data_IF_689542625725
#
_entry.id   IF_689542625725
#
_cell.length_a   1.000
_cell.length_b   1.000
_cell.length_c   1.000
_cell.angle_alpha   90.00
_cell.angle_beta   90.00
_cell.angle_gamma   90.00
#
_symmetry.space_group_name_H-M   'P 1'
#
loop_
_entity.id
_entity.type
_entity.pdbx_description
1 polymer ?
#
# COMPACT_ATOMS: atom_id res chain seq x y z
N UNK A 1 20.79 -20.01 -12.60
CA UNK A 1 19.51 -19.12 -12.77
C UNK A 1 19.18 -18.04 -11.36
N UNK A 2 19.69 -16.78 -12.27
CA UNK A 2 19.31 -15.74 -10.92
C UNK A 2 17.22 -15.66 -10.82
N UNK A 3 16.80 -16.44 -9.91
CA UNK A 3 15.67 -15.93 -9.67
C UNK A 3 15.73 -14.92 -9.29
N UNK A 4 15.37 -13.94 -10.27
CA UNK A 4 14.79 -12.35 -10.30
C UNK A 4 13.56 -12.51 -8.75
N UNK A 5 13.74 -12.48 -7.53
CA UNK A 5 12.54 -12.21 -7.01
C UNK A 5 11.56 -11.46 -7.24
N UNK A 6 10.24 -11.54 -8.05
CA UNK A 6 9.33 -10.66 -8.13
C UNK A 6 9.25 -9.80 -7.16
N UNK A 7 9.83 -8.46 -7.10
CA UNK A 7 9.90 -7.36 -5.93
C UNK A 7 8.43 -7.05 -5.80
N UNK A 8 8.22 -6.67 -4.24
CA UNK A 8 7.26 -5.95 -4.63
C UNK A 8 7.66 -4.21 -4.25
N UNK A 9 6.99 -3.36 -5.08
CA UNK A 9 6.94 -2.14 -5.26
C UNK A 9 5.83 -1.28 -5.39
N UNK A 10 5.86 -0.07 -5.25
CA UNK A 10 4.46 0.98 -5.18
C UNK A 10 4.51 1.29 -6.64
N UNK A 11 3.45 1.43 -7.25
CA UNK A 11 3.30 1.62 -8.85
C UNK A 11 2.53 3.11 -8.92
N UNK A 12 1.84 3.66 -8.28
CA UNK A 12 1.41 4.58 -8.02
C UNK A 12 1.43 5.38 -6.43
N UNK A 13 2.13 6.50 -6.50
CA UNK A 13 2.05 7.42 -5.20
C UNK A 13 1.49 8.46 -5.59
N UNK A 14 -0.49 8.64 -5.11
CA UNK A 14 -0.78 10.02 -4.98
C UNK A 14 -1.05 10.81 -3.87
N UNK A 15 -0.15 11.69 -3.81
CA UNK A 15 -0.09 12.28 -2.68
C UNK A 15 -0.56 13.96 -3.16
N UNK A 16 -1.21 14.25 -2.29
CA UNK A 16 -1.50 15.83 -2.71
C UNK A 16 -2.80 16.64 -3.80
N UNK A 17 -2.48 16.09 -5.46
CA UNK A 17 -3.29 16.61 -6.75
C UNK A 17 -4.34 15.85 -6.70
N UNK A 18 -4.86 14.85 -6.51
CA UNK A 18 -5.95 13.83 -6.54
C UNK A 18 -6.99 13.81 -6.02
N UNK A 19 -7.50 14.70 -4.99
CA UNK A 19 -8.59 14.83 -3.65
C UNK A 19 -8.14 13.42 -2.93
N UNK A 20 -7.63 12.37 -3.44
CA UNK A 20 -7.63 11.06 -2.38
C UNK A 20 -6.09 11.05 -2.15
N UNK A 21 -6.04 10.70 -0.66
CA UNK A 21 -4.20 9.99 -1.00
C UNK A 21 -4.36 8.53 -1.06
N UNK A 22 -3.40 8.14 -1.93
CA UNK A 22 -3.66 7.14 -2.70
C UNK A 22 -2.62 6.04 -2.54
N UNK A 23 -2.46 4.97 -2.25
CA UNK A 23 -0.90 4.26 -2.50
C UNK A 23 -1.33 2.99 -3.59
N UNK A 24 -0.57 2.51 -4.49
CA UNK A 24 -0.83 1.52 -5.37
C UNK A 24 0.31 0.35 -5.04
N UNK A 25 0.13 -0.81 -4.46
CA UNK A 25 1.24 -1.95 -4.29
C UNK A 25 0.90 -2.67 -4.69
N UNK A 26 1.97 -3.34 -5.85
CA UNK A 26 1.93 -4.55 -6.27
C UNK A 26 2.34 -5.63 -5.54
N UNK A 27 1.91 -6.53 -5.57
CA UNK A 27 2.41 -7.66 -4.95
C UNK A 27 2.25 -8.86 -6.22
N UNK A 28 3.19 -10.06 -6.34
CA UNK A 28 3.63 -11.36 -6.75
C UNK A 28 3.12 -12.16 -6.35
N UNK A 29 2.78 -12.51 -5.22
CA UNK A 29 2.53 -13.98 -4.68
C UNK A 29 1.57 -13.94 -3.26
N UNK A 30 0.83 -14.41 -3.12
CA UNK A 30 -0.20 -14.49 -1.78
C UNK A 30 0.03 -14.24 -0.56
N UNK A 31 1.60 -15.11 -0.60
CA UNK A 31 1.94 -14.46 0.66
C UNK A 31 2.36 -13.09 0.94
N UNK A 32 2.89 -12.34 0.22
CA UNK A 32 3.18 -10.53 0.00
C UNK A 32 1.61 -10.25 0.02
N UNK A 33 0.89 -10.36 -0.37
CA UNK A 33 -0.60 -10.03 -0.43
C UNK A 33 -0.87 -9.97 1.07
N UNK A 34 -0.81 -11.29 1.70
CA UNK A 34 -0.87 -11.29 3.47
C UNK A 34 -0.61 -10.37 4.12
N UNK A 35 0.75 -10.34 3.79
CA UNK A 35 1.72 -9.53 4.47
C UNK A 35 1.17 -7.98 4.28
N UNK A 36 1.20 -7.27 2.93
CA UNK A 36 0.51 -5.93 2.63
C UNK A 36 -0.08 -5.61 3.88
N UNK A 37 -1.64 -6.85 3.75
CA UNK A 37 -2.53 -6.39 4.70
C UNK A 37 -2.31 -6.72 6.12
N UNK A 38 -1.62 -7.85 6.56
CA UNK A 38 -1.01 -7.40 8.13
C UNK A 38 -0.41 -6.44 8.45
N UNK A 39 0.53 -5.88 7.75
CA UNK A 39 1.54 -4.15 8.20
C UNK A 39 0.27 -3.26 7.78
N UNK A 40 -0.41 -3.16 6.73
CA UNK A 40 -1.92 -2.37 6.96
C UNK A 40 -2.32 -2.00 8.13
N UNK A 41 -3.47 -3.34 8.79
CA UNK A 41 -4.08 -3.64 9.77
C UNK A 41 -3.15 -3.02 10.76
N UNK A 42 -1.53 -3.72 11.44
CA UNK A 42 -0.74 -3.04 12.35
C UNK A 42 -0.64 -1.32 12.20
N UNK A 43 -0.20 -0.62 11.14
CA UNK A 43 -0.44 0.43 11.53
C UNK A 43 -1.88 1.37 11.67
N UNK A 44 -2.91 1.14 11.09
CA UNK A 44 -3.94 1.11 11.35
C UNK A 44 -4.06 1.38 12.85
N UNK A 45 -4.09 0.42 13.65
CA UNK A 45 -3.93 0.00 14.81
C UNK A 45 -3.05 0.58 15.75
N UNK A 46 -1.79 0.77 15.47
CA UNK A 46 -0.56 1.59 15.74
C UNK A 46 -0.66 3.20 16.02
N UNK A 47 -1.43 4.08 15.35
CA UNK A 47 -1.92 5.20 15.17
C UNK A 47 -3.72 5.15 15.39
N UNK A 48 -4.40 4.28 15.38
CA UNK A 48 -5.74 4.40 16.09
C UNK A 48 -6.63 5.14 14.99
N UNK A 49 -6.35 4.57 13.68
CA UNK A 49 -7.36 5.01 12.99
C UNK A 49 -8.40 4.39 12.75
N UNK A 50 -9.80 5.14 12.71
CA UNK A 50 -10.61 4.06 12.24
C UNK A 50 -11.23 2.94 11.14
N UNK A 51 -11.72 2.01 11.26
CA UNK A 51 -11.42 1.28 9.62
C UNK A 51 -11.93 1.90 8.57
N UNK A 52 -13.07 3.03 8.64
CA UNK A 52 -13.81 3.57 8.14
C UNK A 52 -12.75 4.85 7.25
N UNK A 53 -11.59 5.20 7.79
CA UNK A 53 -10.72 6.31 7.24
C UNK A 53 -9.81 5.59 6.26
N UNK A 54 -9.39 4.23 5.82
CA UNK A 54 -8.82 3.38 5.71
C UNK A 54 -9.14 2.68 4.41
N UNK A 55 -9.76 2.64 3.03
CA UNK A 55 -9.95 1.64 2.42
C UNK A 55 -8.91 0.91 1.69
N UNK A 56 -9.27 -0.17 1.82
CA UNK A 56 -8.44 -1.27 0.69
C UNK A 56 -9.03 -2.16 -0.11
N UNK A 57 -8.59 -1.84 -1.50
CA UNK A 57 -9.15 -2.26 -2.53
C UNK A 57 -7.81 -3.25 -3.22
N UNK A 58 -8.23 -4.29 -3.49
CA UNK A 58 -7.44 -5.56 -4.94
C UNK A 58 -8.01 -5.68 -5.96
N UNK A 59 -7.28 -4.96 -6.98
CA UNK A 59 -7.20 -5.98 -7.92
C UNK A 59 -6.19 -6.93 -8.59
N UNK A 60 -7.14 -7.74 -9.21
CA UNK A 60 -6.13 -9.09 -9.43
C UNK A 60 -5.97 -9.09 -10.33
N UNK A 61 -4.57 -9.10 -11.37
CA UNK A 61 -3.95 -9.92 -12.78
C UNK A 61 -4.24 -10.95 -13.10
N UNK A 62 -3.53 -11.53 -12.11
CA UNK A 62 -3.22 -13.42 -11.97
C UNK A 62 -3.32 -14.21 -10.37
N UNK A 63 -3.98 -15.07 -10.86
CA UNK A 63 -3.52 -16.01 -9.12
C UNK A 63 -2.59 -15.55 -8.46
N UNK A 64 -1.58 -15.04 -9.10
CA UNK A 64 -0.20 -14.63 -7.93
C UNK A 64 0.32 -12.98 -7.69
N UNK A 65 -0.29 -12.51 -8.44
CA UNK A 65 -0.01 -11.16 -8.85
C UNK A 65 -1.16 -10.14 -9.50
N UNK A 66 -0.87 -9.07 -8.30
CA UNK A 66 -2.12 -8.04 -8.90
C UNK A 66 -1.70 -6.78 -7.70
N UNK A 67 -2.56 -5.97 -7.61
CA UNK A 67 -2.42 -4.78 -6.98
C UNK A 67 -2.86 -4.47 -5.34
N UNK A 68 -2.75 -3.98 -4.69
CA UNK A 68 -3.77 -3.53 -3.58
C UNK A 68 -3.41 -1.99 -3.66
N UNK A 69 -4.70 -1.35 -3.48
CA UNK A 69 -4.86 0.09 -3.43
C UNK A 69 -5.45 0.68 -2.05
N UNK A 70 -4.41 1.28 -1.06
CA UNK A 70 -4.52 1.64 0.23
C UNK A 70 -5.26 3.03 0.18
N UNK A 71 -6.26 3.47 0.61
CA UNK A 71 -6.65 4.90 0.17
C UNK A 71 -7.37 5.80 1.59
N UNK A 72 -6.68 6.91 1.71
CA UNK A 72 -7.32 7.44 3.05
C UNK A 72 -8.56 8.91 1.90
N UNK A 73 -9.69 8.55 2.47
CA UNK A 73 -11.23 9.25 2.42
C UNK A 73 -11.02 10.13 3.60
N UNK A 74 -10.44 11.95 3.42
CA UNK A 74 -11.00 12.80 4.12
C UNK A 74 -10.31 14.06 3.50
N UNK A 75 -10.93 14.93 3.26
CA UNK A 75 -10.25 16.11 2.79
C UNK A 75 -9.14 16.32 4.08
N UNK A 76 -9.36 16.31 5.44
CA UNK A 76 -8.22 16.70 6.00
C UNK A 76 -7.29 15.82 6.52
N UNK A 77 -6.99 14.88 5.57
CA UNK A 77 -6.45 13.49 6.25
C UNK A 77 -4.85 13.80 5.71
N UNK A 78 -4.52 14.67 4.64
CA UNK A 78 -3.09 14.98 4.18
C UNK A 78 -1.86 14.50 4.87
N UNK A 79 -2.11 15.12 6.19
CA UNK A 79 -0.23 14.53 6.90
C UNK A 79 -0.37 13.52 7.40
N UNK A 80 -1.66 12.87 7.57
CA UNK A 80 -1.89 11.41 8.09
C UNK A 80 -1.42 10.27 7.35
N UNK A 81 -2.08 10.52 5.93
CA UNK A 81 -1.51 9.78 4.70
C UNK A 81 -0.61 9.74 4.40
N UNK A 82 0.52 10.66 4.07
CA UNK A 82 1.45 10.83 4.20
C UNK A 82 2.73 9.80 4.80
N UNK A 83 2.16 9.98 6.54
CA UNK A 83 2.91 9.54 7.44
C UNK A 83 2.35 8.17 7.28
N UNK A 84 1.30 7.91 7.10
CA UNK A 84 1.17 6.37 7.40
C UNK A 84 1.72 5.69 6.12
N UNK A 85 1.79 6.17 4.78
CA UNK A 85 2.25 5.65 3.35
C UNK A 85 3.59 6.12 3.96
N UNK A 86 4.43 6.38 4.05
CA UNK A 86 6.10 6.47 4.90
C UNK A 86 6.29 5.00 5.83
N UNK A 87 5.52 4.91 7.02
CA UNK A 87 5.77 3.84 7.43
C UNK A 87 5.18 2.61 6.74
N UNK A 88 4.39 2.32 6.40
CA UNK A 88 4.21 1.59 5.19
C UNK A 88 4.92 1.02 4.24
N UNK A 89 5.35 1.39 3.28
CA UNK A 89 7.13 1.39 2.60
C UNK A 89 7.99 0.99 3.30
N UNK A 90 8.31 1.95 4.83
CA UNK A 90 9.91 1.23 5.49
C UNK A 90 9.18 -0.17 6.39
N UNK A 91 8.17 -0.19 6.41
CA UNK A 91 7.90 -1.92 7.52
C UNK A 91 7.77 -2.77 6.22
N UNK A 92 7.07 -2.39 4.92
CA UNK A 92 7.50 -3.36 3.76
C UNK A 92 8.72 -3.81 3.01
N UNK A 93 9.76 -2.68 3.55
CA UNK A 93 10.80 -2.29 2.50
C UNK A 93 10.72 -2.53 0.85
N UNK A 94 10.11 -1.74 0.63
CA UNK A 94 9.45 -1.29 -0.59
C UNK A 94 10.23 -0.31 -0.92
N UNK A 95 10.23 -0.23 -2.67
CA UNK A 95 10.76 1.29 -3.12
C UNK A 95 9.37 1.09 -3.99
N UNK A 96 9.51 2.76 -5.25
CA UNK A 96 9.37 2.79 -6.11
C UNK A 96 9.90 1.78 -6.89
N UNK A 97 8.86 1.20 -8.36
CA UNK A 97 9.02 0.37 -9.03
C UNK A 97 10.14 1.10 -10.20
N UNK A 98 11.35 0.36 -10.46
CA UNK A 98 12.05 0.52 -11.23
C UNK A 98 11.32 1.16 -12.66
N UNK A 99 11.46 1.79 -13.79
CA UNK A 99 10.57 2.19 -14.54
C UNK A 99 11.30 1.20 -15.88
#
# INVERSE_FOLDING_TARGET
MVVQEKRTCIRAYCNMDCGNNVMEIEYCCKSMKEKIFDVVEKLMKAHNYPPEEVELYTEEHSEECGLICVEFYHDDMHRYGLLFFNELMAELNIQYCDE
#
